data_IF_078569506514
#
_entry.id   IF_078569506514
#
_cell.length_a   1.000
_cell.length_b   1.000
_cell.length_c   1.000
_cell.angle_alpha   90.00
_cell.angle_beta   90.00
_cell.angle_gamma   90.00
#
_symmetry.space_group_name_H-M   'P 1'
#
loop_
_entity.id
_entity.type
_entity.pdbx_description
1 polymer ?
#
# COMPACT_ATOMS: atom_id res chain seq x y z
N UNK A 1 -6.57 -23.73 2.77
CA UNK A 1 -7.00 -22.11 2.08
C UNK A 1 -6.32 -22.09 1.13
N UNK A 2 -6.81 -21.51 -0.42
CA UNK A 2 -5.77 -21.30 -1.22
C UNK A 2 -5.09 -19.54 -0.93
N UNK A 3 -3.78 -19.55 -1.42
CA UNK A 3 -2.92 -18.36 -1.37
C UNK A 3 -3.88 -16.84 -1.37
N UNK A 4 -4.24 -17.00 -2.87
CA UNK A 4 -5.13 -16.05 -3.32
C UNK A 4 -6.23 -15.57 -1.84
N UNK A 5 -6.88 -16.07 -1.35
CA UNK A 5 -7.56 -15.99 -0.14
C UNK A 5 -6.76 -15.73 0.73
N UNK A 6 -5.28 -16.34 1.59
CA UNK A 6 -4.82 -15.86 2.57
C UNK A 6 -4.37 -14.13 2.26
N UNK A 7 -3.46 -13.99 0.63
CA UNK A 7 -3.72 -12.92 0.24
C UNK A 7 -4.69 -11.73 0.44
N UNK A 8 -5.59 -12.12 -0.22
CA UNK A 8 -7.36 -11.04 -0.04
C UNK A 8 -7.32 -11.02 1.46
N UNK A 9 -7.48 -11.78 2.34
CA UNK A 9 -7.40 -11.37 4.18
C UNK A 9 -6.31 -10.69 4.62
N UNK A 10 -5.35 -10.47 3.82
CA UNK A 10 -4.23 -9.89 4.35
C UNK A 10 -4.24 -8.38 3.90
N UNK A 11 -5.06 -8.44 2.36
CA UNK A 11 -5.09 -6.69 2.41
C UNK A 11 -6.52 -6.08 2.91
N UNK A 12 -7.22 -6.86 3.22
CA UNK A 12 -8.45 -6.39 3.75
C UNK A 12 -7.88 -6.00 5.34
N UNK A 13 -7.10 -7.09 6.20
CA UNK A 13 -6.66 -6.82 7.40
C UNK A 13 -6.25 -5.37 7.52
N UNK A 14 -5.13 -5.08 6.43
CA UNK A 14 -4.01 -3.93 6.94
C UNK A 14 -4.95 -2.84 6.33
N UNK A 15 -5.59 -3.04 5.27
CA UNK A 15 -6.63 -1.59 5.07
C UNK A 15 -7.72 -1.57 6.28
N UNK A 16 -8.07 -2.13 6.57
CA UNK A 16 -9.01 -2.05 7.97
C UNK A 16 -8.00 -1.58 9.16
N UNK A 17 -6.61 -1.64 9.04
CA UNK A 17 -5.67 -1.14 10.36
C UNK A 17 -5.24 0.67 9.59
N UNK A 18 -5.42 0.54 8.23
CA UNK A 18 -5.41 1.77 7.44
C UNK A 18 -6.28 2.89 8.31
N UNK A 19 -7.90 2.53 7.55
CA UNK A 19 -8.67 2.86 7.86
C UNK A 19 -9.26 3.41 9.56
N UNK A 20 -8.43 2.86 10.50
CA UNK A 20 -8.95 2.84 11.68
C UNK A 20 -7.97 4.10 12.21
N UNK A 21 -6.61 3.97 11.67
CA UNK A 21 -5.81 5.15 12.06
C UNK A 21 -6.02 6.36 11.24
N UNK A 22 -6.63 6.45 9.83
CA UNK A 22 -6.25 7.42 9.54
C UNK A 22 -7.56 8.13 9.14
N UNK A 23 -8.78 7.51 9.43
CA UNK A 23 -10.12 8.34 9.57
C UNK A 23 -10.45 8.97 8.37
N UNK A 24 -9.74 7.94 7.28
CA UNK A 24 -10.47 8.19 5.79
C UNK A 24 -12.03 8.25 5.79
N UNK A 25 -12.40 8.89 4.97
CA UNK A 25 -13.87 9.34 4.76
C UNK A 25 -14.28 10.12 3.67
N UNK A 26 -13.31 10.08 2.80
CA UNK A 26 -13.40 10.63 1.42
C UNK A 26 -12.70 10.02 0.18
N UNK A 27 -12.94 10.21 -0.89
CA UNK A 27 -12.39 9.81 -1.94
C UNK A 27 -10.82 10.10 -2.09
N UNK A 28 -10.00 9.15 -2.02
CA UNK A 28 -8.77 9.67 -1.41
C UNK A 28 -7.67 8.69 -2.27
N UNK A 29 -5.99 8.97 -2.92
CA UNK A 29 -5.44 8.21 -3.46
C UNK A 29 -4.53 7.23 -2.43
N UNK A 30 -4.82 5.94 -2.73
CA UNK A 30 -3.56 4.99 -1.36
C UNK A 30 -2.94 4.68 -1.99
N UNK A 31 -1.35 4.62 -1.64
CA UNK A 31 -0.24 3.67 -2.12
C UNK A 31 0.03 2.31 -1.43
N UNK A 32 -0.45 1.34 -2.16
CA UNK A 32 0.15 -0.14 -1.85
C UNK A 32 1.50 -0.16 -2.12
N UNK A 33 2.60 -0.35 -1.19
CA UNK A 33 3.71 -0.45 -1.04
C UNK A 33 4.11 -1.76 -0.55
N UNK A 34 5.23 -2.04 -1.46
CA UNK A 34 5.97 -3.11 -1.68
C UNK A 34 7.14 -3.13 -1.76
N UNK A 35 7.64 -4.36 -0.53
CA UNK A 35 9.13 -4.55 -0.18
C UNK A 35 9.95 -5.48 -0.57
N UNK A 36 11.19 -5.59 -0.50
CA UNK A 36 11.89 -6.86 -0.53
C UNK A 36 11.42 -7.59 0.95
N UNK A 37 11.25 -9.13 0.74
CA UNK A 37 11.06 -9.77 2.02
C UNK A 37 12.24 -9.93 2.48
N UNK A 38 13.34 -9.72 2.19
CA UNK A 38 15.05 -10.40 2.30
C UNK A 38 15.91 -9.09 1.43
N UNK A 39 16.77 -9.13 2.18
CA UNK A 39 18.00 -8.00 1.55
C UNK A 39 17.91 -6.11 1.83
N UNK A 40 18.48 -5.76 0.89
CA UNK A 40 18.44 -4.06 1.26
C UNK A 40 17.14 -4.27 1.24
N UNK A 41 17.01 -2.19 1.50
CA UNK A 41 15.85 -1.85 0.88
C UNK A 41 15.79 -0.69 0.51
N UNK A 42 16.13 -0.31 -0.93
CA UNK A 42 16.13 0.93 -1.57
C UNK A 42 15.27 1.18 -2.95
N UNK A 43 15.47 2.34 -3.20
CA UNK A 43 13.95 2.96 -4.03
C UNK A 43 13.93 1.96 -5.45
N UNK A 44 15.07 0.87 -6.13
CA UNK A 44 14.92 0.40 -7.26
C UNK A 44 14.14 -0.65 -6.40
N UNK A 45 14.10 -1.13 -5.15
CA UNK A 45 13.92 -2.48 -4.89
C UNK A 45 12.35 -2.43 -4.45
N UNK A 46 11.54 -1.02 -4.32
CA UNK A 46 10.47 -0.89 -3.98
C UNK A 46 9.55 -0.71 -4.88
N UNK A 47 8.41 -1.40 -4.33
CA UNK A 47 7.32 -1.17 -5.86
C UNK A 47 6.05 -0.62 -4.98
N UNK A 48 5.34 0.53 -6.19
CA UNK A 48 4.14 0.77 -5.63
C UNK A 48 3.35 1.05 -6.90
N UNK A 49 1.65 0.74 -5.95
CA UNK A 49 0.64 0.54 -6.86
C UNK A 49 -0.03 1.57 -6.39
N UNK A 50 -0.58 2.72 -6.96
CA UNK A 50 -1.48 3.60 -6.68
C UNK A 50 -2.88 3.29 -7.32
N UNK A 51 -3.81 3.63 -6.19
CA UNK A 51 -5.29 3.63 -6.55
C UNK A 51 -6.04 4.53 -5.92
N UNK A 52 -7.48 5.41 -6.57
CA UNK A 52 -8.18 6.08 -6.24
C UNK A 52 -9.48 5.14 -5.56
N UNK A 53 -9.51 5.58 -3.77
CA UNK A 53 -10.41 4.36 -3.13
C UNK A 53 -11.62 5.56 -2.46
N UNK A 54 -12.89 5.19 -2.61
CA UNK A 54 -13.63 5.95 -1.52
C UNK A 54 -14.07 4.62 -0.61
N UNK A 55 -13.56 4.84 0.56
CA UNK A 55 -14.23 3.75 1.72
C UNK A 55 -15.43 3.68 1.95
N UNK A 56 -16.10 4.86 1.71
CA UNK A 56 -17.61 4.78 1.83
C UNK A 56 -18.78 4.07 0.36
N UNK A 57 -17.25 3.86 -0.63
CA UNK A 57 -18.54 2.95 -1.55
C UNK A 57 -18.14 1.54 -1.27
N UNK A 58 -18.71 0.77 -1.24
CA UNK A 58 -18.04 -0.97 -1.36
C UNK A 58 -18.10 -1.09 -2.46
N UNK A 59 -18.22 -0.75 -4.02
CA UNK A 59 -17.84 -0.96 -4.94
C UNK A 59 -16.22 -0.59 -5.51
N UNK A 60 -16.35 0.87 -5.23
CA UNK A 60 -14.81 0.58 -4.95
C UNK A 60 -13.78 0.18 -4.02
N UNK A 61 -13.92 -0.21 -3.32
CA UNK A 61 -13.52 -0.90 -1.87
C UNK A 61 -13.11 -2.29 -2.68
N UNK A 62 -14.25 -2.96 -3.43
CA UNK A 62 -14.16 -4.12 -3.39
C UNK A 62 -13.17 -4.30 -4.61
N UNK A 63 -13.61 -3.42 -5.93
CA UNK A 63 -12.32 -2.81 -6.91
C UNK A 63 -10.70 -2.67 -6.47
N UNK A 64 -10.79 -1.86 -5.23
CA UNK A 64 -9.26 -1.67 -4.78
C UNK A 64 -8.64 -2.96 -4.27
N UNK A 65 -9.76 -3.81 -3.49
CA UNK A 65 -9.22 -5.08 -2.62
C UNK A 65 -9.06 -6.07 -4.06
N UNK A 66 -9.96 -6.03 -4.57
CA UNK A 66 -9.36 -7.15 -5.64
C UNK A 66 -7.89 -6.99 -6.43
N UNK A 67 -7.96 -5.38 -6.93
CA UNK A 67 -6.50 -5.42 -8.01
C UNK A 67 -5.45 -5.45 -7.14
N UNK A 68 -5.37 -5.08 -5.58
CA UNK A 68 -4.04 -4.78 -4.58
C UNK A 68 -4.10 -6.19 -4.38
N UNK A 69 -5.10 -7.08 -3.99
CA UNK A 69 -4.85 -9.00 -4.67
C UNK A 69 -3.84 -8.90 -5.20
N UNK A 70 -4.54 -8.87 -6.44
CA UNK A 70 -3.48 -9.26 -7.80
C UNK A 70 -2.25 -9.22 -7.88
N UNK A 71 -2.35 -7.30 -7.96
CA UNK A 71 -0.69 -7.19 -7.70
C UNK A 71 -0.16 -7.65 -6.71
N UNK A 72 -0.52 -7.73 -5.00
CA UNK A 72 0.38 -8.08 -4.06
C UNK A 72 0.77 -9.81 -4.55
N UNK A 73 -0.08 -10.90 -5.20
CA UNK A 73 0.41 -11.99 -6.08
C UNK A 73 1.61 -11.96 -7.06
N UNK A 74 1.59 -11.11 -8.01
CA UNK A 74 2.59 -10.70 -8.53
C UNK A 74 3.82 -10.66 -7.90
N UNK A 75 4.07 -9.28 -6.95
CA UNK A 75 4.92 -9.35 -6.68
C UNK A 75 5.39 -10.12 -5.44
N UNK A 76 4.91 -11.12 -4.50
CA UNK A 76 5.30 -12.32 -3.84
C UNK A 76 5.41 -13.12 -5.01
N UNK A 77 5.78 -13.14 -6.78
CA UNK A 77 6.80 -14.13 -7.22
C UNK A 77 8.51 -13.45 -7.55
N UNK A 78 8.18 -11.83 -7.33
CA UNK A 78 9.17 -10.91 -7.01
C UNK A 78 9.54 -10.95 -5.82
N UNK A 79 9.32 -12.03 -5.02
CA UNK A 79 9.96 -11.96 -3.42
C UNK A 79 9.96 -10.60 -2.53
N UNK A 80 8.83 -9.41 -3.26
CA UNK A 80 8.37 -8.46 -2.40
C UNK A 80 7.16 -9.06 -1.50
N UNK A 81 6.88 -8.50 -0.24
CA UNK A 81 5.77 -8.33 0.58
C UNK A 81 5.17 -6.93 0.42
N UNK A 82 3.72 -7.05 0.24
CA UNK A 82 2.90 -6.03 0.74
C UNK A 82 3.13 -4.90 2.49
N UNK A 83 4.21 -4.09 2.27
CA UNK A 83 4.81 -3.21 3.89
C UNK A 83 3.39 -2.73 4.24
N UNK A 84 2.99 -1.64 3.39
CA UNK A 84 1.90 -0.88 3.99
C UNK A 84 1.00 -0.10 3.21
N UNK A 85 0.02 0.65 3.68
CA UNK A 85 -0.35 1.92 2.66
C UNK A 85 -0.43 2.66 3.05
N UNK A 86 0.40 3.56 1.84
CA UNK A 86 0.87 5.11 2.18
C UNK A 86 -0.67 5.89 1.48
N UNK A 87 -0.46 7.25 1.85
CA UNK A 87 -1.43 8.13 1.73
C UNK A 87 -0.89 9.47 1.41
N UNK A 88 -1.58 10.63 0.32
CA UNK A 88 -1.17 12.32 1.33
C UNK A 88 -2.44 12.22 2.11
N UNK A 89 -2.23 13.44 3.51
CA UNK A 89 -2.54 13.90 4.14
C UNK A 89 -2.34 15.58 4.27
N UNK A 90 -3.00 16.50 4.03
CA UNK A 90 -2.82 17.51 3.95
C UNK A 90 -1.12 18.34 3.04
N UNK A 91 -0.55 17.40 2.21
CA UNK A 91 0.68 17.46 0.99
C UNK A 91 1.62 16.84 2.15
N UNK A 92 1.36 15.95 2.84
CA UNK A 92 2.35 15.23 3.39
C UNK A 92 2.03 13.91 3.22
N UNK A 93 2.74 12.54 3.32
CA UNK A 93 2.76 11.54 3.00
C UNK A 93 2.97 10.42 4.26
N UNK A 94 2.00 10.54 4.48
CA UNK A 94 1.73 9.10 5.79
C UNK A 94 1.41 7.47 5.72
N UNK A 95 2.12 6.98 6.64
CA UNK A 95 2.70 5.67 5.93
C UNK A 95 1.90 4.72 6.57
N UNK A 96 0.99 3.37 6.85
CA UNK A 96 0.42 2.79 7.69
C UNK A 96 1.40 0.98 7.91
N UNK A 97 1.73 0.74 8.24
CA UNK A 97 2.11 -0.45 8.45
C UNK A 97 2.35 -1.42 9.50
N UNK A 98 2.07 -2.13 9.69
CA UNK A 98 2.68 -3.11 11.15
C UNK A 98 4.01 -3.45 11.27
N UNK A 99 4.69 -3.05 10.47
CA UNK A 99 5.80 -3.53 11.00
C UNK A 99 7.03 -2.45 11.41
N UNK A 100 6.19 -0.85 11.53
CA UNK A 100 7.11 0.38 11.23
C UNK A 100 8.94 0.08 11.43
N UNK A 101 9.05 0.72 10.22
CA UNK A 101 10.70 0.87 10.02
C UNK A 101 11.44 2.10 9.32
N UNK A 102 11.69 3.13 10.19
CA UNK A 102 11.57 4.28 9.88
C UNK A 102 12.42 4.87 8.71
N UNK A 103 13.57 3.61 8.33
CA UNK A 103 14.79 4.06 7.11
C UNK A 103 13.54 3.37 5.78
N UNK A 104 12.75 2.48 5.57
CA UNK A 104 12.14 2.03 4.85
C UNK A 104 10.52 3.40 4.56
N UNK A 105 10.51 3.33 5.88
CA UNK A 105 9.36 4.87 5.43
C UNK A 105 9.76 5.88 4.70
N UNK A 106 11.14 6.24 5.05
CA UNK A 106 11.78 7.84 4.45
C UNK A 106 12.28 7.35 3.03
N UNK A 107 12.83 6.02 3.32
CA UNK A 107 12.52 5.50 1.66
C UNK A 107 11.13 6.19 0.59
N UNK A 108 10.28 5.45 1.21
CA UNK A 108 9.39 5.20 0.72
C UNK A 108 8.41 6.23 0.32
N UNK A 109 8.52 7.66 1.52
CA UNK A 109 8.10 8.75 1.20
C UNK A 109 9.06 9.52 0.14
N UNK A 110 10.49 9.80 -0.24
CA UNK A 110 10.78 10.11 -0.96
C UNK A 110 10.41 9.89 -2.86
N UNK A 111 10.23 8.55 -2.85
CA UNK A 111 9.69 7.46 -3.97
C UNK A 111 8.55 8.34 -4.10
N UNK A 112 7.29 8.40 -3.19
CA UNK A 112 6.22 8.72 -3.44
C UNK A 112 5.75 9.93 -4.03
N UNK A 113 6.66 11.56 -3.54
CA UNK A 113 6.97 12.63 -3.47
C UNK A 113 7.55 12.79 -4.89
N UNK A 114 8.27 11.91 -4.87
CA UNK A 114 9.39 12.14 -6.69
C UNK A 114 7.79 11.67 -7.70
N UNK A 115 6.74 10.95 -7.42
CA UNK A 115 5.90 10.05 -8.09
C UNK A 115 5.03 10.98 -8.72
N UNK A 116 4.96 12.17 -7.26
CA UNK A 116 4.15 12.99 -7.86
C UNK A 116 4.35 14.30 -8.64
N UNK A 117 5.65 14.33 -8.55
CA UNK A 117 6.20 15.36 -8.97
C UNK A 117 6.52 15.62 -10.68
N UNK A 118 6.70 14.27 -11.15
CA UNK A 118 6.70 14.06 -12.20
C UNK A 118 5.14 14.30 -13.43
N UNK A 119 4.23 14.11 -12.25
CA UNK A 119 2.82 14.35 -13.11
C UNK A 119 2.61 16.01 -13.64
#
# INVERSE_FOLDING_TARGET
>A
MSIRHQMRQRVEELFKLFIDKTSLNEETVVYAVFVPKSGEVDEDSIEIFEQEVNPKDFESLEKFFSRVTKVALENEVKDLKLYGYAYDKDGSIEIITPESDEEINEVVKELIERMKEEI
#
